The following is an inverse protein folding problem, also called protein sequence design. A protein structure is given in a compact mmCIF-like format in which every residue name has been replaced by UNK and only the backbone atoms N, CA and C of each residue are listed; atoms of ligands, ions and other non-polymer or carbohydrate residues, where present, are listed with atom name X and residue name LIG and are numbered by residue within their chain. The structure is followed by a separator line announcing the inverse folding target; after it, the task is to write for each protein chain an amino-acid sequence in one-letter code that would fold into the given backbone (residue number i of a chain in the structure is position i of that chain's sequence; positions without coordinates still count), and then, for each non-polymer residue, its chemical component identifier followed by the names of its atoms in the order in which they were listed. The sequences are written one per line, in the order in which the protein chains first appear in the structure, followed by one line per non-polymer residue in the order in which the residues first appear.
data_IF_526184680982
#
_entry.id   IF_526184680982
#
_cell.length_a   1.000
_cell.length_b   1.000
_cell.length_c   1.000
_cell.angle_alpha   90.00
_cell.angle_beta   90.00
_cell.angle_gamma   90.00
#
_symmetry.space_group_name_H-M   'P 1'
#
loop_
_entity.id
_entity.type
_entity.pdbx_description
1 polymer ?
#
# COMPACT_ATOMS: atom_id res chain seq x y z
N UNK A 1 -9.49 -15.95 11.30
CA UNK A 1 -7.69 -16.81 11.54
C UNK A 1 -7.22 -15.88 10.38
N UNK A 2 -7.94 -15.56 9.30
CA UNK A 2 -6.69 -15.55 8.00
C UNK A 2 -6.40 -14.18 7.93
N UNK A 3 -7.15 -13.47 8.89
CA UNK A 3 -6.72 -11.59 8.96
C UNK A 3 -5.50 -11.36 9.37
N UNK A 4 -5.28 -12.25 10.59
CA UNK A 4 -4.37 -12.20 11.76
C UNK A 4 -3.09 -12.75 11.27
N UNK A 5 -3.38 -14.24 10.72
CA UNK A 5 -2.14 -15.06 10.29
C UNK A 5 -1.25 -13.66 8.74
N UNK A 6 -2.23 -13.33 8.19
CA UNK A 6 -2.26 -12.19 6.96
C UNK A 6 -1.35 -10.71 7.13
N UNK A 7 -1.55 -10.55 8.39
CA UNK A 7 -0.88 -8.96 8.88
C UNK A 7 0.42 -9.40 8.91
N UNK A 8 0.40 -10.39 10.30
CA UNK A 8 1.61 -10.62 10.54
C UNK A 8 2.39 -11.60 9.42
N UNK A 9 2.08 -12.15 8.33
CA UNK A 9 2.26 -12.56 7.24
C UNK A 9 3.22 -11.42 6.44
N UNK A 10 2.37 -10.68 5.52
CA UNK A 10 3.14 -9.30 5.28
C UNK A 10 4.33 -8.85 5.82
N UNK A 11 3.94 -8.19 7.09
CA UNK A 11 5.41 -7.72 7.67
C UNK A 11 6.18 -8.44 7.69
N UNK A 12 6.42 -9.86 8.26
CA UNK A 12 7.12 -10.56 8.44
C UNK A 12 7.09 -11.25 6.63
N UNK A 13 6.72 -11.27 5.94
CA UNK A 13 7.32 -11.57 4.65
C UNK A 13 7.88 -10.56 4.27
N UNK A 14 7.81 -9.55 4.34
CA UNK A 14 8.80 -8.76 4.01
C UNK A 14 10.07 -8.54 4.42
N UNK A 15 10.10 -8.64 5.65
CA UNK A 15 11.22 -8.92 6.51
C UNK A 15 12.01 -10.10 6.26
N UNK A 16 11.69 -11.10 5.62
CA UNK A 16 12.23 -12.09 5.07
C UNK A 16 12.96 -11.95 3.68
N UNK A 17 12.18 -11.05 3.05
CA UNK A 17 12.27 -10.96 1.79
C UNK A 17 13.78 -9.80 1.89
N UNK A 18 13.45 -8.62 2.31
CA UNK A 18 14.40 -7.67 2.58
C UNK A 18 16.13 -8.46 3.19
N UNK A 19 16.15 -9.71 3.98
CA UNK A 19 17.55 -9.92 3.93
C UNK A 19 17.84 -10.54 2.32
N UNK A 20 17.50 -10.65 1.63
CA UNK A 20 18.01 -11.10 0.77
C UNK A 20 18.01 -9.78 -0.53
N UNK A 21 17.36 -8.57 0.01
CA UNK A 21 17.77 -7.25 -0.87
C UNK A 21 19.26 -6.73 -1.04
N UNK A 22 19.90 -6.16 -1.73
CA UNK A 22 20.80 -6.00 -2.34
C UNK A 22 20.62 -4.35 -1.74
N UNK A 23 21.77 -3.73 -1.16
CA UNK A 23 21.39 -2.76 -0.46
C UNK A 23 21.09 -1.09 -1.73
N UNK A 24 21.06 -1.38 -2.71
CA UNK A 24 20.95 -0.40 -3.94
C UNK A 24 19.87 -0.32 -4.26
N UNK A 25 18.57 -1.32 -3.54
CA UNK A 25 17.23 -0.70 -4.63
C UNK A 25 16.11 -1.80 -3.44
N UNK A 26 15.76 -0.97 -2.63
CA UNK A 26 14.97 -1.24 -2.42
C UNK A 26 13.18 -1.99 -2.52
N UNK A 27 12.54 -2.79 -1.99
CA UNK A 27 11.93 -3.44 -2.54
C UNK A 27 11.87 -4.39 -3.77
N UNK A 28 13.24 -4.88 -4.37
CA UNK A 28 13.10 -5.64 -5.30
C UNK A 28 15.07 -6.61 -4.91
N UNK A 29 14.39 -7.84 -5.34
CA UNK A 29 15.72 -9.06 -5.44
C UNK A 29 15.87 -9.84 -6.53
N UNK A 30 17.60 -10.44 -6.86
CA UNK A 30 17.52 -11.45 -7.56
C UNK A 30 16.33 -12.27 -8.14
N UNK A 31 16.22 -13.27 -9.18
CA UNK A 31 14.63 -13.59 -9.26
C UNK A 31 14.94 -15.27 -8.55
N UNK A 32 16.61 -15.35 -8.79
CA UNK A 32 16.95 -16.98 -7.69
C UNK A 32 16.94 -16.45 -6.25
N UNK A 33 16.98 -15.40 -5.70
CA UNK A 33 17.05 -15.20 -4.27
C UNK A 33 15.49 -15.03 -3.75
N UNK A 34 15.14 -14.75 -4.95
CA UNK A 34 13.57 -14.62 -4.67
C UNK A 34 12.55 -16.26 -4.43
N UNK A 35 13.22 -17.29 -5.58
CA UNK A 35 12.94 -18.59 -5.42
C UNK A 35 13.15 -19.17 -4.07
N UNK A 36 14.63 -18.94 -3.32
CA UNK A 36 15.60 -19.13 -2.43
C UNK A 36 14.74 -18.80 -1.11
N UNK A 37 14.34 -17.49 -0.89
CA UNK A 37 13.33 -16.72 0.16
C UNK A 37 11.71 -17.75 0.36
N UNK A 38 11.54 -17.95 -0.48
CA UNK A 38 10.02 -18.61 -0.76
C UNK A 38 10.14 -19.85 -0.57
N UNK A 39 11.34 -21.12 -0.81
CA UNK A 39 11.20 -22.25 -0.14
C UNK A 39 11.80 -22.11 1.36
N UNK A 40 12.16 -21.35 1.68
CA UNK A 40 12.96 -21.11 3.11
C UNK A 40 11.64 -20.80 4.24
N UNK A 41 10.85 -20.36 3.14
CA UNK A 41 9.43 -19.93 4.08
C UNK A 41 8.38 -20.32 4.26
N UNK A 42 8.88 -21.82 3.31
CA UNK A 42 7.78 -22.99 3.40
C UNK A 42 6.66 -22.84 2.38
N UNK A 43 6.88 -22.34 1.60
CA UNK A 43 6.30 -22.00 0.28
C UNK A 43 6.57 -23.12 -0.87
N UNK A 44 5.66 -24.40 -0.93
CA UNK A 44 5.88 -25.35 -1.49
C UNK A 44 5.29 -25.39 -2.78
N UNK A 45 5.62 -25.30 -3.98
CA UNK A 45 4.97 -25.37 -5.43
C UNK A 45 5.71 -26.74 -6.09
N UNK A 46 4.48 -27.10 -7.02
CA UNK A 46 5.36 -28.92 -7.53
C UNK A 46 6.39 -28.88 -8.64
N UNK A 47 6.34 -27.82 -8.68
CA UNK A 47 7.46 -27.84 -9.98
C UNK A 47 8.30 -26.27 -9.77
N UNK A 48 9.57 -26.69 -10.19
CA UNK A 48 10.57 -25.72 -10.02
C UNK A 48 10.32 -24.28 -11.38
N UNK A 49 9.77 -24.81 -12.29
CA UNK A 49 9.22 -24.00 -13.30
C UNK A 49 7.52 -22.94 -12.70
N UNK A 50 7.01 -23.61 -11.54
CA UNK A 50 6.08 -22.49 -10.92
C UNK A 50 6.48 -21.36 -10.52
N UNK A 51 8.09 -21.80 -9.75
CA UNK A 51 8.61 -20.49 -9.09
C UNK A 51 8.95 -19.32 -10.06
N UNK A 52 9.63 -19.78 -11.17
CA UNK A 52 10.43 -19.38 -12.46
C UNK A 52 9.31 -18.52 -12.86
N UNK A 53 8.25 -19.40 -13.13
CA UNK A 53 6.57 -18.32 -13.64
C UNK A 53 6.21 -17.44 -12.82
N UNK A 54 6.17 -17.83 -11.25
CA UNK A 54 5.83 -16.93 -10.42
C UNK A 54 6.83 -15.69 -10.35
N UNK A 55 8.21 -15.43 -10.26
CA UNK A 55 9.18 -14.51 -11.15
C UNK A 55 8.73 -13.96 -11.82
N UNK A 56 8.63 -13.96 -12.64
CA UNK A 56 8.12 -13.64 -14.19
C UNK A 56 6.78 -12.65 -13.92
N UNK A 57 5.51 -12.82 -13.44
CA UNK A 57 4.71 -12.31 -12.99
C UNK A 57 4.50 -10.88 -12.04
N UNK A 58 6.21 -10.93 -11.07
CA UNK A 58 6.51 -9.61 -10.51
C UNK A 58 7.84 -8.90 -11.37
N UNK A 59 8.14 -9.45 -12.32
CA UNK A 59 9.39 -8.92 -12.67
C UNK A 59 9.31 -6.95 -12.92
N UNK A 60 10.20 -6.34 -12.53
CA UNK A 60 10.37 -4.65 -13.26
C UNK A 60 10.62 -4.51 -14.57
N UNK A 61 10.16 -3.19 -15.10
CA UNK A 61 10.04 -3.22 -16.06
C UNK A 61 11.43 -3.05 -16.45
N UNK A 62 12.06 -2.44 -15.60
CA UNK A 62 13.79 -2.13 -15.59
C UNK A 62 14.75 -2.83 -15.98
N UNK A 63 14.40 -4.21 -16.34
CA UNK A 63 15.74 -5.22 -17.06
C UNK A 63 16.50 -5.06 -18.15
N UNK A 64 16.01 -3.66 -18.35
CA UNK A 64 17.01 -3.03 -20.11
C UNK A 64 18.66 -2.28 -19.70
N UNK A 65 18.50 -2.40 -18.31
CA UNK A 65 20.09 -1.31 -18.23
C UNK A 65 20.59 -2.41 -16.85
N UNK A 66 21.73 -3.76 -18.03
CA UNK A 66 22.26 -4.59 -17.21
C UNK A 66 23.25 -4.23 -16.13
N UNK A 67 23.60 -4.72 -15.28
CA UNK A 67 24.40 -4.49 -14.39
C UNK A 67 24.57 -5.80 -14.94
N UNK A 68 26.21 -6.02 -14.93
CA UNK A 68 27.15 -6.87 -15.31
C UNK A 68 27.49 -6.83 -14.08
N UNK A 69 27.31 -8.09 -13.64
CA UNK A 69 28.60 -8.73 -11.88
C UNK A 69 29.30 -8.91 -12.69
N UNK A 70 31.03 -7.86 -12.88
CA UNK A 70 32.05 -8.42 -12.92
C UNK A 70 33.04 -9.18 -11.78
N UNK A 71 32.75 -9.88 -11.71
CA UNK A 71 33.47 -10.95 -10.78
C UNK A 71 33.17 -12.31 -11.47
N UNK A 72 34.67 -12.76 -11.85
CA UNK A 72 34.93 -13.93 -12.40
C UNK A 72 34.86 -15.02 -13.28
N UNK A 73 35.27 -15.49 -13.80
CA UNK A 73 35.57 -16.48 -14.91
C UNK A 73 34.56 -17.46 -14.92
N UNK A 74 34.01 -17.52 -16.08
CA UNK A 74 33.27 -19.13 -16.94
C UNK A 74 31.54 -18.87 -16.06
N UNK A 75 30.88 -18.41 -16.81
CA UNK A 75 29.49 -18.55 -17.32
C UNK A 75 28.67 -17.86 -18.00
N UNK A 76 27.58 -18.13 -18.64
CA UNK A 76 27.03 -17.91 -19.81
C UNK A 76 26.28 -16.18 -19.12
N UNK A 77 26.00 -15.02 -20.02
CA UNK A 77 25.19 -13.84 -19.95
C UNK A 77 24.26 -14.40 -19.17
N UNK A 78 23.39 -14.42 -18.39
CA UNK A 78 22.16 -14.61 -17.83
C UNK A 78 21.94 -13.13 -17.13
N UNK A 79 21.28 -12.54 -18.15
CA UNK A 79 20.38 -11.58 -17.50
C UNK A 79 19.69 -11.48 -16.81
N UNK A 80 19.96 -10.79 -15.35
CA UNK A 80 19.58 -10.69 -13.31
C UNK A 80 18.20 -10.72 -13.68
N UNK A 81 17.16 -11.22 -14.23
CA UNK A 81 16.03 -10.84 -14.10
C UNK A 81 15.50 -10.17 -12.47
N UNK A 82 15.18 -8.88 -11.89
CA UNK A 82 14.59 -8.70 -10.75
C UNK A 82 13.07 -8.79 -10.44
N UNK A 83 12.98 -9.07 -9.45
CA UNK A 83 11.46 -8.99 -9.17
C UNK A 83 11.03 -8.07 -7.57
N UNK A 84 9.74 -7.59 -8.26
CA UNK A 84 9.69 -6.60 -7.21
C UNK A 84 8.65 -7.88 -6.09
N UNK A 85 9.55 -8.14 -4.85
CA UNK A 85 9.14 -9.12 -3.91
C UNK A 85 7.95 -8.02 -3.00
N UNK A 86 7.91 -6.63 -2.87
CA UNK A 86 6.88 -6.40 -2.56
C UNK A 86 5.46 -6.69 -2.99
N UNK A 87 5.67 -6.25 -4.30
CA UNK A 87 4.42 -6.37 -5.36
C UNK A 87 3.87 -8.27 -4.71
N UNK A 88 4.87 -9.07 -4.46
CA UNK A 88 4.57 -10.21 -4.73
C UNK A 88 3.95 -10.16 -3.31
N UNK A 89 4.62 -9.59 -2.32
CA UNK A 89 4.17 -9.79 -0.86
C UNK A 89 2.76 -9.13 -0.57
N UNK A 90 2.95 -8.14 -1.05
CA UNK A 90 0.89 -7.72 -1.06
C UNK A 90 0.40 -8.49 -1.84
N UNK A 91 0.60 -9.36 -2.97
CA UNK A 91 -0.38 -10.29 -4.06
C UNK A 91 -0.78 -11.25 -2.70
N UNK A 92 0.70 -12.26 -2.48
CA UNK A 92 0.29 -13.46 -1.51
C UNK A 92 0.38 -13.24 -0.11
N UNK A 93 0.27 -11.95 0.92
CA UNK A 93 -0.48 -11.70 2.16
C UNK A 93 -1.72 -10.68 1.77
N UNK A 94 -2.17 -10.42 0.38
CA UNK A 94 -3.57 -10.33 0.18
C UNK A 94 -3.91 -11.94 -0.11
N UNK A 95 -4.55 -12.16 1.02
CA UNK A 95 -5.57 -12.93 0.77
C UNK A 95 -6.53 -12.11 -0.31
N UNK A 96 -6.60 -12.60 -1.57
CA UNK A 96 -7.41 -12.09 -2.62
C UNK A 96 -9.00 -12.52 -1.86
N UNK A 97 -10.01 -11.76 -1.62
CA UNK A 97 -11.17 -11.60 -1.77
C UNK A 97 -11.49 -13.29 -2.12
N UNK A 98 -12.34 -13.84 -1.64
CA UNK A 98 -12.87 -15.10 -2.36
C UNK A 98 -13.56 -14.04 -3.00
N UNK A 99 -14.14 -15.03 -4.19
CA UNK A 99 -14.93 -14.00 -5.34
C UNK A 99 -16.33 -13.54 -4.48
N UNK A 100 -16.60 -14.33 -3.50
CA UNK A 100 -17.71 -14.19 -2.46
C UNK A 100 -17.37 -12.79 -1.66
N UNK A 101 -16.18 -12.43 -1.11
CA UNK A 101 -15.72 -11.43 -0.37
C UNK A 101 -15.81 -10.22 -1.32
N UNK A 102 -15.53 -10.22 -2.69
CA UNK A 102 -15.65 -9.35 -3.49
C UNK A 102 -16.43 -8.81 -4.03
N UNK A 103 -17.44 -9.86 -4.50
CA UNK A 103 -19.60 -9.88 -4.36
C UNK A 103 -19.92 -9.12 -3.29
N UNK A 104 -19.45 -9.13 -1.72
CA UNK A 104 -19.71 -8.13 -0.43
C UNK A 104 -19.62 -7.47 -0.83
N UNK A 105 -18.21 -6.86 -1.50
CA UNK A 105 -17.12 -5.63 -0.59
C UNK A 105 -17.91 -4.86 -1.86
N UNK A 106 -18.00 -5.13 -3.12
CA UNK A 106 -18.88 -4.19 -4.17
C UNK A 106 -20.37 -4.04 -3.86
N UNK A 107 -21.07 -5.11 -3.30
CA UNK A 107 -22.52 -4.77 -3.11
C UNK A 107 -22.52 -3.84 -2.10
N UNK A 108 -21.35 -4.03 -0.97
CA UNK A 108 -21.67 -2.87 0.72
C UNK A 108 -21.21 -1.34 -0.29
N UNK A 109 -20.38 -1.22 -1.22
CA UNK A 109 -19.71 -0.10 -1.88
C UNK A 109 -20.80 0.45 -2.15
N UNK A 110 -21.44 -0.75 -3.36
CA UNK A 110 -22.92 0.37 -4.18
C UNK A 110 -24.11 0.14 -3.34
N UNK A 111 -23.98 -0.17 -2.28
CA UNK A 111 -25.07 0.87 -1.41
C UNK A 111 -24.91 1.80 -0.53
N UNK A 112 -23.45 2.01 -0.08
CA UNK A 112 -23.08 3.14 0.30
C UNK A 112 -23.22 4.15 -1.01
N UNK A 113 -22.40 4.35 -1.87
CA UNK A 113 -23.03 4.76 -3.17
C UNK A 113 -24.13 5.40 -3.39
N UNK A 114 -25.28 4.86 -3.49
CA UNK A 114 -26.64 4.95 -3.59
C UNK A 114 -27.42 5.58 -2.17
N UNK A 115 -26.75 5.72 -0.95
CA UNK A 115 -27.18 6.08 0.32
C UNK A 115 -26.65 8.11 0.19
N UNK A 116 -25.14 7.62 -0.36
CA UNK A 116 -24.41 9.41 -0.40
C UNK A 116 -24.98 9.84 -1.54
N UNK A 117 -25.65 9.17 -2.49
CA UNK A 117 -26.30 10.01 -3.79
C UNK A 117 -27.51 10.17 -3.58
N UNK A 118 -28.56 9.72 -2.74
CA UNK A 118 -29.87 10.56 -2.04
C UNK A 118 -29.41 11.65 -0.77
N UNK A 119 -28.58 11.50 0.04
CA UNK A 119 -28.29 12.78 0.48
C UNK A 119 -27.44 13.92 0.23
N UNK A 120 -28.25 15.30 1.02
CA UNK A 120 -27.92 15.96 0.32
C UNK A 120 -26.95 16.74 1.07
N UNK A 121 -25.75 16.21 1.51
CA UNK A 121 -24.56 16.43 2.16
C UNK A 121 -23.20 16.11 1.60
N UNK A 122 -22.24 16.69 0.84
CA UNK A 122 -21.22 16.45 0.13
C UNK A 122 -20.33 15.59 0.93
N UNK A 123 -20.48 15.11 2.37
CA UNK A 123 -19.70 14.28 3.11
C UNK A 123 -20.00 12.71 2.73
N UNK A 124 -19.59 11.64 2.47
CA UNK A 124 -19.34 10.57 2.37
C UNK A 124 -19.92 9.93 3.42
N UNK A 125 -21.23 8.44 3.54
CA UNK A 125 -20.87 7.76 5.06
C UNK A 125 -20.06 7.06 5.74
N UNK A 126 -19.74 7.39 6.51
CA UNK A 126 -18.08 7.04 7.59
C UNK A 126 -18.46 5.74 8.08
N UNK A 127 -18.42 4.33 7.43
CA UNK A 127 -18.61 3.37 8.67
C UNK A 127 -17.88 3.28 9.26
N UNK A 128 -16.22 3.41 9.36
CA UNK A 128 -15.49 3.27 10.99
C UNK A 128 -16.21 4.23 11.83
N UNK A 129 -16.89 5.77 11.78
CA UNK A 129 -17.49 6.59 12.92
C UNK A 129 -18.75 5.65 12.90
N UNK A 130 -19.13 5.23 12.51
CA UNK A 130 -20.60 4.29 13.29
C UNK A 130 -19.76 3.26 14.28
N UNK A 131 -19.12 2.19 13.74
CA UNK A 131 -18.64 1.04 14.37
C UNK A 131 -18.09 1.68 15.34
N UNK A 132 -17.24 2.90 15.28
CA UNK A 132 -16.21 3.05 16.35
C UNK A 132 -17.01 3.47 18.01
N UNK A 133 -18.52 4.26 17.60
CA UNK A 133 -19.51 4.40 18.49
C UNK A 133 -20.05 2.83 19.60
N UNK A 134 -19.67 1.51 19.03
CA UNK A 134 -19.83 0.72 19.44
C UNK A 134 -18.99 -0.17 21.03
N UNK A 135 -17.51 0.39 20.23
CA UNK A 135 -16.24 -0.09 20.74
C UNK A 135 -16.18 1.33 22.26
N UNK A 136 -16.90 1.44 23.11
CA UNK A 136 -17.25 2.07 24.09
C UNK A 136 -15.71 2.84 24.83
N UNK A 137 -14.79 2.11 24.87
CA UNK A 137 -13.31 1.37 25.52
C UNK A 137 -12.12 1.65 24.57
N UNK A 138 -12.67 2.36 23.60
CA UNK A 138 -11.34 2.11 22.22
C UNK A 138 -10.33 0.66 22.09
N UNK A 139 -10.67 -0.30 22.48
CA UNK A 139 -9.82 -1.37 22.21
C UNK A 139 -9.96 -1.08 20.96
N UNK A 140 -10.16 -0.63 20.29
CA UNK A 140 -10.10 -0.80 18.65
C UNK A 140 -10.96 -2.44 17.78
N UNK A 141 -11.72 -2.97 18.41
CA UNK A 141 -12.11 -4.29 18.55
C UNK A 141 -13.77 -4.38 19.20
N UNK A 142 -14.77 -4.88 18.41
CA UNK A 142 -16.29 -4.72 18.80
C UNK A 142 -16.25 -6.41 18.86
N UNK A 143 -17.92 -7.01 19.59
CA UNK A 143 -17.56 -8.52 19.44
C UNK A 143 -18.58 -8.60 17.83
N UNK A 144 -18.41 -9.97 17.36
CA UNK A 144 -19.49 -10.56 16.12
C UNK A 144 -20.39 -9.94 16.26
N UNK A 145 -21.21 -10.22 17.14
CA UNK A 145 -22.63 -9.82 17.51
C UNK A 145 -23.14 -8.07 16.98
N UNK A 146 -22.52 -7.69 17.99
CA UNK A 146 -21.88 -5.94 17.30
C UNK A 146 -22.05 -5.80 15.99
N UNK A 147 -21.12 -6.45 15.46
CA UNK A 147 -20.43 -5.79 14.42
C UNK A 147 -21.76 -5.76 13.10
N UNK A 148 -22.45 -7.80 13.43
CA UNK A 148 -23.79 -8.54 12.33
C UNK A 148 -25.08 -7.12 12.85
N UNK A 149 -25.15 -6.73 13.80
CA UNK A 149 -26.07 -5.81 14.32
C UNK A 149 -26.06 -4.75 13.80
N UNK A 150 -24.44 -3.73 13.48
CA UNK A 150 -24.17 -2.84 12.77
C UNK A 150 -24.62 -2.89 11.61
N UNK A 151 -24.28 -3.90 10.78
CA UNK A 151 -24.39 -4.13 9.26
C UNK A 151 -25.92 -4.67 8.89
N UNK A 152 -26.56 -4.75 9.40
CA UNK A 152 -28.22 -5.38 9.38
C UNK A 152 -29.17 -4.07 9.74
N UNK A 153 -28.43 -2.85 10.43
CA UNK A 153 -29.62 -2.08 10.88
C UNK A 153 -30.02 -0.97 9.29
N UNK A 154 -30.95 -0.73 9.39
CA UNK A 154 -31.34 0.25 8.41
C UNK A 154 -32.00 1.42 9.10
N UNK A 155 -31.94 1.78 10.39
CA UNK A 155 -32.55 3.06 10.54
C UNK A 155 -31.35 4.11 10.79
N UNK A 156 -30.18 3.35 10.41
CA UNK A 156 -28.79 4.49 10.70
C UNK A 156 -27.87 4.34 9.91
N UNK A 157 -27.90 4.45 8.14
CA UNK A 157 -26.71 4.38 6.92
C UNK A 157 -27.62 3.95 6.24
N UNK A 158 -26.62 3.20 4.99
CA UNK A 158 -27.15 2.45 3.60
C UNK A 158 -27.20 1.19 4.41
N UNK A 159 -28.94 0.69 3.93
CA UNK A 159 -29.37 -0.71 3.80
C UNK A 159 -28.38 -2.02 3.20
N UNK A 160 -27.59 -2.84 3.47
CA UNK A 160 -26.42 -3.53 3.08
C UNK A 160 -27.20 -4.75 2.42
N UNK A 161 -28.48 -5.18 2.72
CA UNK A 161 -28.77 -6.39 2.56
C UNK A 161 -28.08 -7.96 2.60
N UNK A 162 -27.12 -8.04 3.19
CA UNK A 162 -26.31 -8.88 3.32
C UNK A 162 -27.05 -10.16 3.95
N UNK A 163 -26.62 -11.44 3.30
CA UNK A 163 -27.25 -12.63 3.60
C UNK A 163 -26.68 -13.46 4.97
N UNK A 164 -27.15 -14.23 5.88
CA UNK A 164 -26.40 -15.04 7.10
C UNK A 164 -24.97 -15.22 6.52
N UNK A 165 -25.03 -15.67 5.19
CA UNK A 165 -23.49 -16.09 4.51
C UNK A 165 -22.38 -15.34 4.34
N UNK A 166 -22.95 -13.99 4.07
CA UNK A 166 -21.73 -12.92 3.99
C UNK A 166 -21.56 -12.34 4.94
N UNK A 167 -22.68 -11.88 6.13
CA UNK A 167 -22.21 -11.80 7.33
C UNK A 167 -20.98 -13.01 8.07
N UNK A 168 -21.29 -13.92 7.95
CA UNK A 168 -20.19 -15.25 8.13
C UNK A 168 -19.13 -14.95 7.40
N UNK A 169 -19.19 -14.99 6.53
CA UNK A 169 -17.79 -14.70 5.56
C UNK A 169 -17.47 -13.41 6.00
N UNK A 170 -17.21 -12.22 6.22
CA UNK A 170 -16.82 -11.14 6.96
C UNK A 170 -16.30 -11.21 8.18
N UNK A 171 -17.27 -12.19 9.21
CA UNK A 171 -16.77 -12.51 10.29
C UNK A 171 -15.23 -12.89 10.55
N UNK A 172 -15.21 -14.58 9.73
CA UNK A 172 -14.36 -15.27 9.29
C UNK A 172 -13.19 -14.21 9.05
N UNK A 173 -13.47 -13.51 8.00
CA UNK A 173 -12.38 -12.46 7.54
C UNK A 173 -11.52 -11.31 8.54
N UNK A 174 -12.37 -11.09 9.43
CA UNK A 174 -12.08 -9.63 10.07
C UNK A 174 -12.15 -9.88 11.46
N UNK A 175 -12.77 -11.17 11.88
CA UNK A 175 -12.09 -11.97 13.06
C UNK A 175 -11.17 -12.04 14.38
N UNK A 176 -10.92 -11.97 15.21
CA UNK A 176 -9.13 -12.01 16.07
C UNK A 176 -9.43 -12.21 17.26
N UNK A 177 -8.25 -12.93 17.93
CA UNK A 177 -8.50 -13.64 19.43
C UNK A 177 -7.72 -12.10 19.91
N UNK A 178 -8.21 -11.39 20.57
CA UNK A 178 -7.82 -10.80 22.15
C UNK A 178 -7.50 -11.10 23.52
N UNK A 179 -6.30 -10.10 24.42
CA UNK A 179 -6.16 -11.02 25.58
C UNK A 179 -6.82 -11.73 26.10
N UNK A 180 -6.77 -12.78 26.48
CA UNK A 180 -7.27 -13.79 26.86
C UNK A 180 -8.25 -14.71 26.56
N UNK A 181 -7.73 -14.73 24.86
CA UNK A 181 -9.08 -15.86 23.89
C UNK A 181 -10.19 -15.47 23.62
N UNK A 182 -10.03 -14.15 24.02
CA UNK A 182 -11.39 -13.28 23.40
C UNK A 182 -11.93 -13.01 22.07
N UNK A 183 -12.57 -13.59 21.37
CA UNK A 183 -12.49 -12.91 19.74
C UNK A 183 -13.27 -12.12 19.61
N UNK A 184 -13.14 -10.71 19.10
CA UNK A 184 -13.56 -9.87 18.15
C UNK A 184 -13.09 -9.34 17.19
N UNK A 185 -13.76 -8.41 16.19
CA UNK A 185 -13.76 -7.59 14.96
C UNK A 185 -12.93 -6.91 15.31
N UNK A 186 -11.78 -6.60 14.11
CA UNK A 186 -11.30 -5.72 14.03
C UNK A 186 -11.77 -4.58 12.87
N UNK A 187 -12.96 -3.60 13.57
CA UNK A 187 -13.62 -3.08 12.48
C UNK A 187 -12.90 -2.02 11.54
N UNK A 188 -11.85 -1.80 12.59
CA UNK A 188 -10.75 -0.57 11.93
C UNK A 188 -10.14 -1.48 10.38
N UNK A 189 -10.15 -2.45 10.30
CA UNK A 189 -9.41 -3.28 9.20
C UNK A 189 -11.00 -3.30 8.65
N UNK A 190 -11.59 -3.79 8.79
CA UNK A 190 -13.00 -3.85 7.92
C UNK A 190 -13.46 -2.58 7.06
N UNK A 191 -13.24 -1.55 7.94
CA UNK A 191 -13.76 -0.55 7.26
C UNK A 191 -12.28 0.24 6.22
N UNK A 192 -11.00 0.32 6.76
CA UNK A 192 -9.82 -0.08 5.96
C UNK A 192 -10.48 -0.40 4.75
N UNK A 193 -10.52 -1.83 4.30
CA UNK A 193 -11.31 -2.51 3.15
C UNK A 193 -12.21 -2.56 2.65
N UNK A 194 -13.16 -1.48 3.37
CA UNK A 194 -14.43 -1.42 2.71
C UNK A 194 -14.16 -0.27 1.68
N UNK A 195 -13.50 0.92 2.90
CA UNK A 195 -13.01 2.72 2.30
C UNK A 195 -12.00 3.24 2.50
N UNK A 196 -11.19 2.09 2.26
CA UNK A 196 -9.64 2.69 1.82
C UNK A 196 -9.13 4.00 2.04
N UNK A 197 -9.71 4.89 1.12
CA UNK A 197 -9.63 5.94 0.66
C UNK A 197 -10.27 6.69 2.06
N UNK A 198 -11.08 6.69 2.98
CA UNK A 198 -11.58 7.37 4.09
C UNK A 198 -10.90 7.47 5.42
N UNK A 199 -9.55 5.76 4.77
CA UNK A 199 -8.79 5.77 6.32
C UNK A 199 -7.59 5.99 5.81
N UNK A 200 -7.18 5.99 5.10
CA UNK A 200 -5.50 6.46 4.46
C UNK A 200 -5.18 7.90 5.21
N UNK A 201 -4.31 7.89 5.84
CA UNK A 201 -3.92 9.27 6.29
C UNK A 201 -2.98 9.86 5.40
N UNK A 202 -3.41 10.17 4.24
CA UNK A 202 -2.80 11.19 3.41
C UNK A 202 -1.59 11.90 3.82
N UNK A 203 -1.73 13.01 4.52
CA UNK A 203 -0.59 13.71 5.13
C UNK A 203 0.20 13.09 5.83
N UNK A 204 0.25 11.60 6.81
CA UNK A 204 1.27 11.69 7.35
C UNK A 204 2.17 10.44 6.03
N UNK A 205 1.35 10.08 4.71
CA UNK A 205 1.96 9.48 3.99
C UNK A 205 2.87 10.97 3.41
N UNK A 206 2.64 11.92 2.71
CA UNK A 206 3.27 13.17 2.59
C UNK A 206 4.13 13.71 3.62
N UNK A 207 3.59 13.50 4.52
CA UNK A 207 4.88 13.94 5.36
C UNK A 207 6.07 12.80 5.09
N UNK A 208 6.44 11.69 5.22
CA UNK A 208 7.04 10.67 4.90
C UNK A 208 7.39 10.64 3.38
N UNK A 209 6.98 11.10 2.33
CA UNK A 209 7.23 11.79 1.42
C UNK A 209 8.36 12.70 1.05
N UNK A 210 7.87 13.54 1.53
CA UNK A 210 8.61 14.90 1.93
C UNK A 210 9.49 14.52 2.78
N UNK A 211 10.05 14.02 3.45
CA UNK A 211 11.03 13.65 4.08
C UNK A 211 11.76 12.64 3.76
N UNK A 212 11.72 12.01 2.77
CA UNK A 212 12.66 11.15 1.16
C UNK A 212 13.18 12.21 0.46
N UNK A 213 12.48 13.06 -0.37
CA UNK A 213 12.90 13.86 -1.19
C UNK A 213 13.37 14.88 -0.60
N UNK A 214 13.59 15.29 0.73
CA UNK A 214 14.59 16.17 1.47
C UNK A 214 15.90 15.37 1.99
N UNK A 215 15.69 13.99 1.85
CA UNK A 215 16.90 13.13 2.22
C UNK A 215 17.56 12.87 1.17
N UNK A 216 16.81 12.85 -0.33
CA UNK A 216 17.40 12.44 -1.58
C UNK A 216 17.92 13.56 -2.29
N UNK A 217 17.32 14.88 -2.03
CA UNK A 217 18.06 16.22 -2.23
C UNK A 217 19.81 16.18 -1.46
N UNK A 218 19.75 16.28 -0.24
CA UNK A 218 20.67 16.51 0.63
C UNK A 218 22.01 15.23 0.42
N UNK A 219 21.24 14.04 -0.01
CA UNK A 219 22.41 12.56 -0.31
C UNK A 219 23.15 13.02 -1.74
N UNK A 220 22.42 13.71 -2.80
CA UNK A 220 22.59 13.61 -4.35
C UNK A 220 23.13 15.09 -4.28
N UNK A 221 22.70 15.92 -3.58
CA UNK A 221 23.30 17.18 -3.91
C UNK A 221 22.05 18.17 -4.71
N UNK A 222 21.00 17.43 -5.36
CA UNK A 222 20.00 17.60 -5.97
C UNK A 222 18.96 18.80 -5.55
N UNK A 223 19.32 19.70 -6.55
CA UNK A 223 17.95 20.56 -5.99
C UNK A 223 16.40 20.02 -6.68
N UNK A 224 15.24 20.53 -6.00
CA UNK A 224 13.60 19.99 -6.54
C UNK A 224 13.58 19.99 -8.03
N UNK A 225 14.12 20.57 -8.90
CA UNK A 225 14.13 20.32 -10.85
C UNK A 225 14.76 18.93 -10.80
N UNK A 226 15.88 18.98 -9.81
CA UNK A 226 16.77 17.61 -10.39
C UNK A 226 15.39 15.75 -10.45
N UNK A 227 15.49 16.07 -8.58
CA UNK A 227 14.69 15.10 -8.25
C UNK A 227 13.42 15.01 -8.74
N UNK A 228 12.81 16.14 -9.64
CA UNK A 228 11.23 16.07 -10.21
C UNK A 228 12.05 15.10 -11.60
N UNK A 229 12.60 15.72 -12.34
CA UNK A 229 13.58 14.34 -13.41
C UNK A 229 14.05 13.43 -13.27
N UNK A 230 14.02 13.17 -11.98
CA UNK A 230 14.61 11.62 -12.00
C UNK A 230 13.53 11.21 -11.60
N UNK A 231 12.00 11.45 -11.50
CA UNK A 231 11.08 10.71 -10.99
C UNK A 231 10.43 10.76 -12.65
N UNK A 232 10.11 11.70 -12.59
CA UNK A 232 9.79 11.70 -14.51
C UNK A 232 11.00 11.08 -15.67
N UNK A 233 10.21 9.57 -15.64
CA UNK A 233 10.73 8.91 -16.26
C UNK A 233 11.22 8.82 -18.06
N UNK A 234 9.61 8.53 -18.73
CA UNK A 234 9.76 9.33 -20.27
C UNK A 234 9.79 10.45 -20.35
N UNK A 235 10.29 11.60 -19.47
CA UNK A 235 10.45 12.76 -19.77
C UNK A 235 9.29 13.96 -20.59
N UNK A 236 8.29 13.47 -20.27
CA UNK A 236 6.88 14.46 -20.48
C UNK A 236 6.91 15.43 -19.80
N UNK A 237 7.81 15.76 -19.02
CA UNK A 237 7.78 17.01 -17.89
C UNK A 237 6.26 17.06 -17.22
N UNK A 238 5.66 15.41 -16.78
CA UNK A 238 4.65 15.46 -15.76
C UNK A 238 4.59 14.27 -15.04
N UNK A 239 4.49 14.18 -13.76
CA UNK A 239 4.99 12.61 -13.02
C UNK A 239 3.07 12.02 -12.82
N UNK A 240 3.56 10.32 -13.33
CA UNK A 240 2.07 9.71 -13.76
C UNK A 240 2.23 8.88 -12.04
N UNK A 241 0.72 7.68 -12.19
CA UNK A 241 0.53 7.34 -10.91
C UNK A 241 1.30 5.98 -10.68
N UNK A 242 2.29 6.05 -11.81
CA UNK A 242 3.13 4.86 -12.05
C UNK A 242 4.55 4.94 -11.84
N UNK A 243 5.08 6.33 -12.69
CA UNK A 243 5.97 7.01 -12.29
C UNK A 243 6.12 7.66 -10.37
N UNK A 244 5.06 7.96 -10.28
CA UNK A 244 5.02 7.84 -8.59
C UNK A 244 5.30 6.76 -7.85
N UNK A 245 4.68 5.88 -8.42
CA UNK A 245 4.93 4.59 -7.40
C UNK A 245 6.31 4.05 -7.59
N UNK A 246 7.19 4.37 -8.61
CA UNK A 246 8.20 3.92 -9.27
C UNK A 246 9.38 4.36 -8.37
N UNK A 247 9.26 6.08 -8.69
CA UNK A 247 10.35 6.48 -7.86
C UNK A 247 10.22 6.49 -5.87
N UNK A 248 8.81 6.42 -6.00
CA UNK A 248 8.53 6.36 -4.20
C UNK A 248 9.63 5.04 -3.79
N UNK A 249 9.18 3.99 -4.83
CA UNK A 249 9.82 2.93 -4.17
C UNK A 249 11.24 2.56 -3.75
N UNK A 250 12.08 3.40 -4.96
CA UNK A 250 13.67 3.80 -4.99
C UNK A 250 13.51 4.61 -4.33
N UNK A 251 13.04 5.62 -3.83
CA UNK A 251 13.52 6.37 -2.54
C UNK A 251 13.39 5.37 -1.40
N UNK A 252 12.95 3.73 -1.37
CA UNK A 252 12.44 3.26 0.03
C UNK A 252 11.01 3.60 0.50
N UNK A 253 9.97 4.12 -0.11
CA UNK A 253 8.99 3.89 0.42
C UNK A 253 7.78 2.56 -0.59
N UNK A 254 8.02 1.52 -0.07
CA UNK A 254 6.63 0.65 -0.91
C UNK A 254 5.29 1.12 0.00
N UNK A 255 4.48 1.70 -1.54
CA UNK A 255 2.96 1.88 -1.01
C UNK A 255 2.28 1.06 -2.13
N UNK A 256 1.36 0.57 -1.40
CA UNK A 256 -0.35 -0.22 -2.99
C UNK A 256 -0.68 0.76 -3.57
N UNK A 257 -0.80 0.48 -4.86
CA UNK A 257 -1.76 0.77 -5.70
C UNK A 257 -2.75 2.12 -5.18
N UNK A 258 -3.77 1.88 -4.57
CA UNK A 258 -4.61 2.52 -4.48
C UNK A 258 -4.04 3.52 -3.35
N UNK A 259 -2.94 3.46 -2.48
CA UNK A 259 -2.37 4.80 -1.92
C UNK A 259 -1.74 5.60 -2.87
N UNK A 260 -1.03 5.16 -3.54
CA UNK A 260 -0.16 5.60 -4.71
C UNK A 260 -1.53 6.76 -5.17
N UNK A 261 -2.73 6.08 -6.35
CA UNK A 261 -3.76 6.98 -6.14
C UNK A 261 -4.19 7.83 -5.80
N UNK A 262 -4.30 8.03 -4.61
CA UNK A 262 -4.81 9.23 -3.03
C UNK A 262 -3.90 9.67 -3.21
N UNK A 263 -2.87 9.46 -3.25
CA UNK A 263 -1.32 10.49 -3.23
C UNK A 263 -1.15 11.12 -4.14
N UNK A 264 -1.29 10.72 -5.48
CA UNK A 264 -1.29 11.16 -6.78
C UNK A 264 -2.72 12.54 -7.03
N UNK A 265 -4.11 11.84 -6.64
CA UNK A 265 -5.22 12.58 -6.66
C UNK A 265 -4.64 13.96 -5.57
N UNK A 266 -4.05 13.72 -4.50
CA UNK A 266 -3.87 15.03 -3.68
C UNK A 266 -2.70 15.82 -4.36
N UNK A 267 -2.02 15.46 -5.33
CA UNK A 267 -0.85 16.28 -5.32
C UNK A 267 -0.99 16.98 -6.48
N UNK A 268 -2.28 16.28 -7.56
CA UNK A 268 -2.80 16.69 -8.70
C UNK A 268 -3.60 18.16 -8.73
N UNK A 269 -3.30 19.21 -8.30
CA UNK A 269 -4.35 19.96 -7.94
C UNK A 269 -4.81 20.92 -9.08
N UNK A 270 -5.00 20.87 -10.35
CA UNK A 270 -6.13 21.15 -11.45
C UNK A 270 -6.74 19.71 -11.93
N UNK A 271 -6.31 18.45 -11.24
CA UNK A 271 -7.22 17.58 -11.85
C UNK A 271 -7.19 16.50 -13.04
N UNK A 272 -5.80 16.76 -13.68
CA UNK A 272 -5.73 16.61 -14.93
C UNK A 272 -5.04 14.82 -15.36
N UNK A 273 -5.02 14.06 -13.97
CA UNK A 273 -4.46 13.07 -13.55
C UNK A 273 -2.96 13.04 -13.68
N UNK A 274 -2.21 14.04 -13.26
CA UNK A 274 -0.56 14.00 -13.49
C UNK A 274 -0.31 15.33 -12.39
N UNK A 275 0.97 15.08 -11.90
CA UNK A 275 1.90 16.02 -11.78
C UNK A 275 2.33 17.07 -12.31
N UNK A 276 2.43 18.20 -12.51
CA UNK A 276 2.95 19.01 -12.88
C UNK A 276 4.04 19.62 -12.18
N UNK A 277 5.09 20.13 -12.87
CA UNK A 277 6.32 20.39 -11.98
C UNK A 277 6.39 21.38 -10.73
N UNK A 278 5.08 22.38 -11.40
CA UNK A 278 4.74 23.45 -10.67
C UNK A 278 4.18 22.79 -9.26
N UNK A 279 3.26 22.06 -9.37
CA UNK A 279 2.47 21.54 -8.08
C UNK A 279 3.35 20.85 -7.36
N UNK A 280 4.04 19.82 -7.80
CA UNK A 280 5.71 18.74 -7.17
C UNK A 280 6.51 20.13 -6.47
N UNK A 281 6.48 20.95 -6.85
CA UNK A 281 7.45 22.36 -6.06
C UNK A 281 6.44 22.78 -4.71
N UNK A 282 5.18 23.61 -5.15
CA UNK A 282 4.31 23.31 -3.91
C UNK A 282 4.29 22.43 -2.92
N UNK A 283 4.09 21.46 -2.83
CA UNK A 283 4.41 20.24 -1.85
C UNK A 283 5.39 19.87 -1.36
N UNK A 284 6.69 20.02 -2.02
CA UNK A 284 8.20 19.69 -1.81
C UNK A 284 9.15 21.26 -1.23
N UNK A 285 8.48 22.35 -1.88
CA UNK A 285 9.05 23.84 -1.38
C UNK A 285 9.67 23.71 -0.22
N UNK A 286 10.94 24.30 0.62
CA UNK A 286 10.74 24.18 2.08
C UNK A 286 9.72 25.28 2.12
N UNK A 287 8.49 25.08 3.36
CA UNK A 287 8.46 26.46 3.94
C UNK A 287 9.38 27.01 4.51
N UNK A 288 9.82 28.33 5.02
CA UNK A 288 10.33 29.26 5.10
C UNK A 288 11.04 29.45 6.37
N UNK A 289 10.79 28.74 6.92
CA UNK A 289 10.87 28.49 8.67
C UNK A 289 12.16 27.43 8.64
N UNK A 290 13.09 26.90 8.09
CA UNK A 290 14.52 26.50 8.17
C UNK A 290 15.44 27.32 7.66
N UNK A 291 15.65 28.70 7.02
CA UNK A 291 16.50 29.34 6.51
C UNK A 291 17.20 30.24 7.76
N UNK A 292 16.34 30.31 8.72
CA UNK A 292 17.14 31.47 10.20
C UNK A 292 18.35 30.25 11.18
N UNK A 293 18.52 29.28 10.75
CA UNK A 293 18.94 28.47 11.70
C UNK A 293 20.94 28.37 11.04
N UNK A 294 21.02 28.20 10.10
CA UNK A 294 22.43 28.16 9.49
C UNK A 294 23.17 29.11 9.28
N UNK A 295 22.88 30.33 9.36
CA UNK A 295 23.23 31.92 9.49
C UNK A 295 23.61 32.20 10.89
N UNK A 296 23.64 31.51 11.79
CA UNK A 296 23.93 31.95 12.56
C UNK A 296 25.23 31.32 13.61
N UNK A 297 25.78 30.53 12.82
CA UNK A 297 27.37 29.65 13.55
C UNK A 297 28.54 30.24 12.70
N UNK A 298 28.17 31.36 11.63
CA UNK A 298 29.94 31.37 10.84
C UNK A 298 29.94 33.27 11.29
N UNK A 299 29.82 33.46 12.24
CA UNK A 299 29.56 34.48 12.96
C UNK A 299 30.86 35.31 14.14
#
# INVERSE_FOLDING_TARGET
MAGQAQRRASSHWLQQFSKYEEAKRPGVIKADRFTRCLSRMGVELDKREHYETLAECFKTSRGSGGETDSDDNNRKESTTQLVDYVAFVDFACNVRDSEKLSEIADSLRESISKYDGKKQSSTSYNLAAGLEKLDRHKRGWITSTQFERALQREDQGPSFRLSATDISALVDRFEYEYEKQQLGIDYMQFAQWLQPLLHLDVKKVHERVKSLVEDAAEKEGWELEEIFKAMDDDKDGEIDAVELKEALLEMGLPLTDAQIRCLADEYDVDGDGKIQYSEFVSLFAPSEKKLTKKKRLNG
#
